data_IF_763188904489
#
_entry.id   IF_763188904489
#
_cell.length_a   1.000
_cell.length_b   1.000
_cell.length_c   1.000
_cell.angle_alpha   90.00
_cell.angle_beta   90.00
_cell.angle_gamma   90.00
#
_symmetry.space_group_name_H-M   'P 1'
#
loop_
_entity.id
_entity.type
_entity.pdbx_description
1 polymer ?
#
# COMPACT_ATOMS: atom_id res chain seq x y z
N UNK A 1 -23.85 -8.01 68.06
CA UNK A 1 -22.45 -7.39 67.74
C UNK A 1 -21.86 -7.60 67.26
N UNK A 2 -21.00 -7.35 65.78
CA UNK A 2 -21.35 -6.10 65.25
C UNK A 2 -21.34 -6.27 63.62
N UNK A 3 -22.48 -5.59 63.26
CA UNK A 3 -22.10 -4.85 62.21
C UNK A 3 -21.93 -5.23 60.63
N UNK A 4 -23.02 -4.33 59.80
CA UNK A 4 -23.47 -4.84 58.25
C UNK A 4 -21.66 -4.38 57.45
N UNK A 5 -21.72 -4.85 56.08
CA UNK A 5 -21.61 -4.22 54.81
C UNK A 5 -20.19 -3.63 54.36
N UNK A 6 -19.33 -3.52 53.79
CA UNK A 6 -18.98 -3.18 52.61
C UNK A 6 -18.91 -3.37 51.19
N UNK A 7 -19.00 -2.95 49.67
CA UNK A 7 -19.37 -3.11 49.01
C UNK A 7 -17.63 -2.73 48.31
N UNK A 8 -17.41 -3.10 47.25
CA UNK A 8 -16.40 -2.74 46.26
C UNK A 8 -15.11 -1.88 46.54
N UNK A 9 -13.93 -1.92 46.09
CA UNK A 9 -12.79 -1.66 45.63
C UNK A 9 -12.27 -2.53 44.34
N UNK A 10 -12.81 -1.98 43.34
CA UNK A 10 -11.66 -1.86 41.89
C UNK A 10 -10.44 -1.10 42.57
N UNK A 11 -9.28 -2.09 42.34
CA UNK A 11 -8.11 -2.23 42.16
C UNK A 11 -7.79 -2.10 40.36
N UNK A 12 -8.20 -1.05 39.84
CA UNK A 12 -8.05 -0.62 38.48
C UNK A 12 -6.57 0.14 38.85
N UNK A 13 -5.37 -0.30 38.57
CA UNK A 13 -4.08 0.64 38.19
C UNK A 13 -2.63 -0.35 38.58
N UNK A 14 -1.99 -0.47 37.22
CA UNK A 14 -1.00 -1.25 37.30
C UNK A 14 -0.23 -1.53 36.25
N UNK A 15 -0.95 -2.59 35.78
CA UNK A 15 -0.33 -3.48 34.69
C UNK A 15 -1.13 -3.44 33.27
N UNK A 16 -0.52 -2.18 32.96
CA UNK A 16 -0.46 -2.29 31.20
C UNK A 16 0.40 -2.91 30.67
N UNK A 17 0.37 -4.38 30.60
CA UNK A 17 0.90 -5.23 29.86
C UNK A 17 1.14 -4.61 28.18
N UNK A 18 1.88 -3.80 27.88
CA UNK A 18 2.30 -4.09 26.19
C UNK A 18 2.21 -5.27 25.86
N UNK A 19 1.30 -5.90 25.44
CA UNK A 19 1.31 -6.74 24.56
C UNK A 19 1.95 -7.12 23.62
N UNK A 20 3.45 -8.34 23.84
CA UNK A 20 3.91 -8.37 22.51
C UNK A 20 3.16 -8.76 21.62
N UNK A 21 3.74 -8.63 20.39
CA UNK A 21 3.23 -9.34 19.28
C UNK A 21 2.96 -10.90 19.71
N UNK A 22 2.26 -11.46 18.30
CA UNK A 22 2.35 -12.69 18.45
C UNK A 22 3.38 -13.34 18.17
N UNK A 23 4.00 -14.75 18.77
CA UNK A 23 5.51 -15.47 18.55
C UNK A 23 5.56 -15.69 16.98
N UNK A 24 4.23 -16.09 16.30
CA UNK A 24 4.13 -16.28 14.67
C UNK A 24 4.79 -15.10 14.13
N UNK A 25 3.70 -14.15 14.30
CA UNK A 25 4.16 -12.84 13.73
C UNK A 25 5.49 -12.35 14.20
N UNK A 26 6.29 -12.22 15.37
CA UNK A 26 7.09 -12.03 15.58
C UNK A 26 8.64 -12.55 14.81
N UNK A 27 8.43 -14.20 14.66
CA UNK A 27 9.35 -14.87 14.00
C UNK A 27 9.08 -14.82 13.03
N UNK A 28 8.28 -13.99 12.20
CA UNK A 28 7.83 -13.76 10.69
C UNK A 28 8.30 -12.37 10.26
N UNK A 29 8.44 -11.68 11.10
CA UNK A 29 8.93 -10.12 11.31
C UNK A 29 10.62 -10.54 11.61
N UNK A 30 11.37 -11.22 12.73
CA UNK A 30 12.62 -11.56 12.36
C UNK A 30 12.93 -12.29 10.96
N UNK A 31 11.96 -13.60 10.15
CA UNK A 31 12.68 -13.64 8.86
C UNK A 31 12.04 -12.42 7.96
N UNK A 32 11.49 -11.69 8.06
CA UNK A 32 11.57 -10.47 6.89
C UNK A 32 12.90 -9.77 7.03
N UNK A 33 12.98 -9.56 8.22
CA UNK A 33 14.58 -8.57 8.44
C UNK A 33 15.89 -9.23 7.84
N UNK A 34 15.64 -10.98 7.98
CA UNK A 34 16.53 -11.44 7.31
C UNK A 34 16.71 -11.67 6.08
N UNK A 35 15.75 -12.10 5.57
CA UNK A 35 15.65 -11.83 3.36
C UNK A 35 15.82 -10.48 3.18
N UNK A 36 15.28 -9.21 3.98
CA UNK A 36 15.45 -8.01 3.17
C UNK A 36 16.95 -7.53 3.84
N UNK A 37 17.90 -8.05 4.61
CA UNK A 37 18.88 -7.59 5.04
C UNK A 37 19.04 -6.07 5.55
N UNK A 38 17.68 -5.59 5.70
CA UNK A 38 16.96 -4.84 6.67
C UNK A 38 17.45 -4.53 8.54
N UNK A 39 17.37 -3.65 9.05
CA UNK A 39 16.66 -3.92 10.19
C UNK A 39 15.58 -3.27 10.58
N UNK A 40 14.53 -3.78 11.27
CA UNK A 40 13.27 -3.25 11.67
C UNK A 40 13.44 -2.47 12.67
N UNK A 41 15.00 -2.74 13.52
CA UNK A 41 14.89 -2.18 15.17
C UNK A 41 16.05 -1.43 14.77
N UNK A 42 15.34 0.34 14.33
CA UNK A 42 16.58 0.93 14.91
C UNK A 42 16.77 1.59 16.18
N UNK A 43 17.34 1.46 16.89
CA UNK A 43 17.67 2.11 18.35
C UNK A 43 19.39 2.38 18.84
N UNK A 44 19.66 3.16 18.60
CA UNK A 44 21.08 3.30 18.64
C UNK A 44 22.43 2.56 19.66
N UNK A 45 21.47 1.47 19.93
CA UNK A 45 21.87 0.64 21.03
C UNK A 45 22.03 -0.66 20.49
N UNK A 46 22.03 -1.10 19.39
CA UNK A 46 21.81 -2.76 18.38
C UNK A 46 23.37 -2.38 17.84
N UNK A 47 23.92 -1.70 17.78
CA UNK A 47 24.98 -1.39 16.89
C UNK A 47 26.41 -2.02 17.95
N UNK A 48 26.38 -1.65 18.80
CA UNK A 48 26.93 -2.16 19.93
C UNK A 48 26.75 -4.00 20.49
N UNK A 49 25.68 -4.12 20.47
CA UNK A 49 24.83 -5.95 20.43
C UNK A 49 25.91 -6.16 19.84
N UNK A 50 26.07 -6.92 18.24
CA UNK A 50 26.19 -7.50 17.69
C UNK A 50 27.96 -7.22 17.18
N UNK A 51 28.81 -6.29 18.03
CA UNK A 51 29.75 -6.38 17.55
C UNK A 51 30.22 -7.30 19.17
N UNK A 52 29.23 -7.74 19.78
CA UNK A 52 30.03 -8.46 20.87
C UNK A 52 29.99 -9.96 21.17
N UNK A 53 28.68 -10.46 20.01
CA UNK A 53 28.33 -11.86 19.82
C UNK A 53 28.96 -12.70 19.05
N UNK A 54 30.52 -12.08 18.40
CA UNK A 54 30.86 -12.78 17.33
C UNK A 54 32.49 -13.37 18.29
N UNK A 55 32.62 -13.31 19.65
CA UNK A 55 33.25 -13.78 19.95
C UNK A 55 33.00 -14.55 20.85
N UNK A 56 33.85 -16.31 20.90
CA UNK A 56 33.19 -17.56 21.27
C UNK A 56 34.54 -16.90 22.98
N UNK A 57 33.70 -16.77 23.75
CA UNK A 57 34.17 -17.56 25.08
C UNK A 57 33.52 -16.71 26.53
N UNK A 58 32.99 -17.62 27.83
CA UNK A 58 32.83 -16.99 28.65
C UNK A 58 31.58 -16.64 29.20
N UNK A 59 31.59 -17.27 30.55
CA UNK A 59 30.04 -17.47 31.41
C UNK A 59 30.10 -16.09 32.08
N UNK A 60 29.09 -16.25 33.27
CA UNK A 60 28.74 -15.47 34.25
C UNK A 60 28.80 -14.43 34.64
N UNK A 61 27.90 -13.51 34.71
CA UNK A 61 27.32 -12.34 35.15
C UNK A 61 26.05 -11.75 35.32
N UNK A 62 25.36 -11.41 36.67
CA UNK A 62 24.42 -11.45 37.06
C UNK A 62 22.61 -11.15 36.45
N UNK A 63 22.11 -11.99 37.35
CA UNK A 63 20.77 -12.23 37.08
C UNK A 63 19.70 -11.47 37.75
N UNK A 64 19.64 -10.20 37.04
CA UNK A 64 18.70 -9.04 38.29
C UNK A 64 18.52 -7.42 37.16
N UNK A 65 18.96 -7.69 35.60
CA UNK A 65 18.18 -7.08 34.92
C UNK A 65 17.38 -8.29 33.98
N UNK A 66 16.32 -8.08 33.85
CA UNK A 66 15.36 -8.50 32.84
C UNK A 66 15.93 -7.09 31.61
N UNK A 67 16.60 -8.18 30.62
CA UNK A 67 16.74 -7.14 29.43
C UNK A 67 15.44 -7.59 28.89
N UNK A 68 14.71 -6.31 28.81
CA UNK A 68 13.15 -6.32 28.14
C UNK A 68 13.37 -6.36 26.71
N UNK A 69 12.49 -7.74 26.66
CA UNK A 69 13.08 -8.37 25.21
C UNK A 69 12.33 -7.19 24.43
N UNK A 70 12.91 -6.53 23.21
CA UNK A 70 12.12 -5.49 22.70
C UNK A 70 11.25 -5.86 21.87
N UNK A 71 9.65 -5.80 22.55
CA UNK A 71 8.46 -6.23 22.11
C UNK A 71 8.38 -5.74 20.47
N UNK A 72 8.35 -6.59 19.87
CA UNK A 72 7.96 -6.55 18.05
C UNK A 72 7.08 -5.71 17.66
N UNK A 73 6.22 -5.43 18.75
CA UNK A 73 4.95 -3.94 18.39
C UNK A 73 5.86 -2.67 18.64
N UNK A 74 6.95 -2.57 19.19
CA UNK A 74 7.86 -1.64 19.79
C UNK A 74 8.90 -1.25 18.41
N UNK A 75 8.81 -2.36 17.53
CA UNK A 75 9.99 -1.79 16.49
C UNK A 75 9.04 -0.54 15.41
N UNK A 76 9.89 -0.32 15.30
CA UNK A 76 9.42 1.50 14.46
C UNK A 76 8.79 1.27 13.31
N UNK A 77 8.51 0.57 12.40
CA UNK A 77 8.39 -0.05 11.63
C UNK A 77 7.29 -1.17 11.73
N UNK A 78 6.87 -1.53 12.77
CA UNK A 78 5.70 -2.12 13.09
C UNK A 78 4.21 -1.63 13.80
N UNK A 79 3.09 -1.88 13.53
CA UNK A 79 2.32 -1.61 14.30
C UNK A 79 1.12 -2.35 14.50
N UNK A 80 1.37 -2.69 15.67
CA UNK A 80 0.11 -3.64 16.35
C UNK A 80 -1.32 -2.84 16.82
N UNK A 81 -2.09 -4.05 16.48
CA UNK A 81 -3.77 -3.70 17.12
C UNK A 81 -3.41 -3.62 18.63
N UNK A 82 -3.92 -2.12 19.78
CA UNK A 82 -3.90 -1.92 21.05
C UNK A 82 -4.54 -3.02 21.57
N UNK A 83 -5.42 -3.57 21.02
CA UNK A 83 -6.67 -4.77 21.78
C UNK A 83 -6.53 -6.24 21.23
N UNK A 84 -5.55 -6.66 20.60
CA UNK A 84 -5.23 -8.01 20.26
C UNK A 84 -3.63 -8.17 20.27
N UNK A 85 -3.14 -7.27 19.96
CA UNK A 85 -1.26 -7.88 19.58
C UNK A 85 -1.11 -7.73 18.68
N UNK A 86 -1.67 -7.93 17.27
CA UNK A 86 -1.57 -7.99 16.32
C UNK A 86 -0.92 -7.35 15.10
N UNK A 87 -0.16 -7.76 14.54
CA UNK A 87 0.41 -6.81 13.67
C UNK A 87 -0.35 -6.90 12.55
N UNK A 88 -0.61 -4.74 12.51
CA UNK A 88 -1.87 -4.66 11.56
C UNK A 88 -1.54 -3.60 10.35
N UNK A 89 0.09 -3.06 10.12
CA UNK A 89 0.66 -2.31 9.64
C UNK A 89 2.20 -2.93 9.64
N UNK A 90 2.48 -2.43 8.35
CA UNK A 90 4.37 -2.53 7.94
C UNK A 90 4.25 -1.61 7.13
N UNK A 91 5.37 -0.76 7.61
CA UNK A 91 6.10 -0.15 6.69
C UNK A 91 7.48 -0.04 6.20
N UNK A 92 7.96 -0.69 5.21
CA UNK A 92 8.53 -1.18 4.55
C UNK A 92 9.27 -0.02 3.96
N UNK A 93 9.07 0.92 3.68
CA UNK A 93 9.59 2.01 2.57
C UNK A 93 10.95 2.37 2.70
N UNK A 94 11.70 2.26 1.73
CA UNK A 94 12.89 3.08 1.57
C UNK A 94 13.76 1.66 2.48
N UNK A 95 13.85 0.49 2.39
CA UNK A 95 14.31 -0.44 3.05
C UNK A 95 15.33 -1.06 2.79
N UNK A 96 15.77 -0.74 0.89
CA UNK A 96 16.67 -1.17 0.13
C UNK A 96 17.50 0.42 -0.13
N UNK A 97 19.36 0.28 -0.11
CA UNK A 97 20.06 1.05 -0.90
C UNK A 97 19.68 1.62 -1.80
N UNK A 98 19.35 3.04 -2.07
CA UNK A 98 18.52 3.67 -3.41
C UNK A 98 19.73 3.36 -4.50
N UNK A 99 21.30 3.48 -4.48
CA UNK A 99 21.96 2.25 -5.26
C UNK A 99 21.75 1.21 -5.05
N UNK A 100 21.16 -0.01 -4.87
CA UNK A 100 20.98 -0.95 -4.78
C UNK A 100 20.66 -1.10 -6.43
N UNK A 101 20.58 -2.46 -6.84
CA UNK A 101 19.86 -3.10 -7.85
C UNK A 101 18.77 -3.19 -8.13
N UNK A 102 17.71 -3.66 -9.23
CA UNK A 102 16.66 -3.56 -9.09
C UNK A 102 16.41 -5.49 -8.60
N UNK A 103 15.51 -5.29 -7.38
CA UNK A 103 14.97 -7.19 -6.78
C UNK A 103 14.06 -7.45 -7.07
N UNK A 104 13.44 -8.98 -6.76
CA UNK A 104 12.02 -9.44 -7.09
C UNK A 104 11.50 -9.71 -5.90
N UNK A 105 10.57 -9.50 -5.16
CA UNK A 105 9.46 -9.73 -4.31
C UNK A 105 8.91 -10.71 -4.01
N UNK A 106 9.37 -11.88 -2.52
CA UNK A 106 8.76 -12.98 -2.15
C UNK A 106 7.56 -12.50 -1.07
N UNK A 107 6.17 -12.46 -1.80
CA UNK A 107 5.15 -11.75 -1.56
C UNK A 107 4.73 -12.75 -0.14
N UNK A 108 5.26 -14.34 -0.22
CA UNK A 108 4.77 -15.73 0.77
C UNK A 108 5.79 -14.53 2.45
N UNK A 109 6.24 -13.96 2.57
CA UNK A 109 6.88 -13.25 3.49
C UNK A 109 5.66 -13.06 4.63
N UNK A 110 4.61 -12.18 4.07
CA UNK A 110 3.52 -11.60 4.40
C UNK A 110 2.31 -12.55 5.02
N UNK A 111 2.93 -13.86 5.00
CA UNK A 111 1.37 -14.29 4.74
C UNK A 111 1.13 -14.74 6.95
N UNK A 112 2.00 -14.45 7.45
CA UNK A 112 2.05 -15.24 8.88
C UNK A 112 1.19 -13.58 9.18
N UNK A 113 0.90 -12.68 8.94
CA UNK A 113 0.23 -11.22 9.36
C UNK A 113 -1.33 -11.56 8.83
N UNK A 114 -1.97 -12.16 9.12
CA UNK A 114 -3.40 -12.79 8.95
C UNK A 114 -4.30 -11.42 9.37
N UNK A 115 -3.89 -10.34 9.86
CA UNK A 115 -4.55 -8.92 10.65
C UNK A 115 -3.95 -7.99 9.65
N UNK A 116 -2.96 -8.02 8.80
CA UNK A 116 -2.28 -6.91 8.56
C UNK A 116 -3.13 -6.03 6.76
N UNK A 117 -3.49 -5.02 7.49
CA UNK A 117 -4.35 -3.75 6.83
C UNK A 117 -3.66 -2.89 5.73
N UNK A 118 -2.72 -2.76 6.33
CA UNK A 118 -1.63 -1.40 5.67
C UNK A 118 -0.22 -2.10 5.47
N UNK A 119 0.50 -2.16 4.32
CA UNK A 119 1.34 -2.56 3.55
C UNK A 119 1.77 -1.81 2.37
N UNK A 120 3.09 -0.84 3.36
CA UNK A 120 4.09 0.20 2.51
C UNK A 120 5.32 -0.68 2.21
N UNK A 121 5.60 -0.68 0.61
CA UNK A 121 6.82 -1.27 0.16
C UNK A 121 6.84 -0.45 -0.66
N UNK A 122 6.73 1.33 -1.04
CA UNK A 122 7.39 2.33 -1.67
C UNK A 122 9.14 2.46 -1.38
N UNK A 123 9.51 3.09 -2.56
CA UNK A 123 11.12 3.25 -2.28
C UNK A 123 11.82 2.34 -2.14
N UNK A 124 11.91 0.84 -3.25
CA UNK A 124 12.35 -0.04 -2.65
C UNK A 124 13.55 -0.66 -3.94
N UNK A 125 13.19 0.14 -5.06
CA UNK A 125 13.79 -0.65 -6.48
C UNK A 125 13.37 -2.32 -6.87
N UNK A 126 12.36 -2.69 -6.25
CA UNK A 126 11.01 -3.57 -6.51
C UNK A 126 10.80 -3.46 -7.96
N UNK A 127 11.27 -4.65 -8.86
CA UNK A 127 10.95 -4.99 -10.42
C UNK A 127 10.05 -5.98 -10.69
N UNK A 128 9.52 -6.75 -9.72
CA UNK A 128 8.73 -7.47 -9.82
C UNK A 128 8.79 -8.53 -8.65
N UNK A 129 7.69 -9.69 -8.78
CA UNK A 129 8.08 -10.76 -7.73
C UNK A 129 8.74 -11.58 -8.31
N UNK A 130 8.81 -12.48 -7.47
CA UNK A 130 9.74 -14.14 -7.53
C UNK A 130 8.65 -15.19 -8.27
N UNK A 131 8.89 -15.85 -9.70
CA UNK A 131 8.13 -17.15 -9.85
C UNK A 131 6.99 -17.33 -8.50
N UNK A 132 5.90 -17.60 -8.73
CA UNK A 132 5.22 -18.44 -8.23
C UNK A 132 4.85 -17.59 -6.79
N UNK A 133 5.45 -16.88 -6.25
CA UNK A 133 5.22 -16.04 -4.75
C UNK A 133 5.13 -14.51 -5.00
N UNK A 134 4.32 -14.20 -5.96
CA UNK A 134 3.69 -12.64 -5.90
C UNK A 134 2.63 -12.08 -5.16
N UNK A 135 1.70 -11.68 -5.69
CA UNK A 135 0.42 -10.69 -4.56
C UNK A 135 -0.52 -11.82 -4.61
N UNK A 136 -0.84 -12.79 -5.96
CA UNK A 136 -1.62 -13.66 -5.64
C UNK A 136 -1.47 -14.59 -4.50
N UNK A 137 -0.65 -14.85 -3.81
CA UNK A 137 -0.33 -15.13 -2.58
C UNK A 137 -0.97 -14.40 -1.40
N UNK A 138 -0.78 -13.48 -1.35
CA UNK A 138 -1.45 -12.42 -0.56
C UNK A 138 -3.40 -12.45 -0.50
N UNK A 139 -4.05 -13.04 -1.47
CA UNK A 139 -5.40 -13.73 -1.61
C UNK A 139 -6.06 -13.78 -0.30
N UNK A 140 -5.53 -14.75 0.56
CA UNK A 140 -5.39 -14.84 1.48
C UNK A 140 -5.56 -13.43 3.04
N UNK A 141 -4.98 -12.81 2.42
CA UNK A 141 -4.56 -11.69 3.84
C UNK A 141 -6.50 -10.82 3.64
N UNK A 142 -7.38 -11.41 3.56
CA UNK A 142 -8.96 -10.62 3.53
C UNK A 142 -8.86 -9.54 4.06
N UNK A 143 -7.78 -8.68 5.32
CA UNK A 143 -8.03 -7.14 6.12
C UNK A 143 -6.98 -6.25 5.13
N UNK A 144 -6.27 -6.98 4.62
CA UNK A 144 -5.54 -5.40 3.72
C UNK A 144 -6.13 -4.50 2.59
N UNK A 145 -6.40 -4.01 3.23
CA UNK A 145 -6.88 -2.61 2.77
C UNK A 145 -6.34 -1.76 1.86
N UNK A 146 -5.05 -1.29 2.46
CA UNK A 146 -3.82 -0.32 2.41
C UNK A 146 -2.87 -0.70 1.01
N UNK A 147 -2.31 -0.85 0.16
CA UNK A 147 -1.22 -1.06 -0.02
C UNK A 147 -0.29 0.45 -1.19
N UNK A 148 0.95 0.26 -0.40
CA UNK A 148 1.57 1.51 -1.11
C UNK A 148 2.86 0.27 -2.31
N UNK A 149 2.93 1.04 -3.65
CA UNK A 149 3.77 0.17 -4.31
C UNK A 149 4.86 1.38 -4.95
N UNK A 150 4.63 2.59 -4.72
CA UNK A 150 5.26 4.12 -5.30
C UNK A 150 6.40 3.71 -5.44
N UNK A 151 7.38 4.31 -6.46
CA UNK A 151 8.57 4.64 -6.42
C UNK A 151 9.70 3.31 -6.67
N UNK A 152 8.73 2.25 -7.20
CA UNK A 152 9.48 1.20 -7.50
C UNK A 152 9.94 0.77 -9.01
N UNK A 153 9.89 -0.14 -9.65
CA UNK A 153 10.31 -0.76 -11.11
C UNK A 153 9.33 -1.67 -11.14
N UNK A 154 7.97 -1.80 -11.11
CA UNK A 154 6.84 -2.65 -11.80
C UNK A 154 6.56 -2.01 -12.80
N UNK A 155 6.17 -3.23 -13.66
CA UNK A 155 5.59 -2.57 -15.09
C UNK A 155 3.89 -3.06 -15.06
N UNK A 156 3.52 -2.84 -16.24
CA UNK A 156 1.78 -3.10 -16.03
C UNK A 156 1.23 -4.42 -15.59
N UNK A 157 2.09 -5.57 -15.72
CA UNK A 157 1.77 -6.94 -15.34
C UNK A 157 1.78 -7.01 -14.11
N UNK A 158 1.72 -6.26 -13.25
CA UNK A 158 1.76 -6.32 -11.79
C UNK A 158 0.37 -6.09 -11.75
N UNK A 159 -0.50 -5.24 -12.07
CA UNK A 159 -2.11 -5.50 -11.98
C UNK A 159 -2.80 -6.79 -12.45
N UNK A 160 -2.35 -7.66 -12.70
CA UNK A 160 -2.99 -8.90 -12.88
C UNK A 160 -2.27 -9.64 -11.78
N UNK A 161 -1.51 -9.32 -11.19
CA UNK A 161 -0.93 -10.18 -9.33
C UNK A 161 -1.82 -9.34 -8.88
N UNK A 162 -2.13 -8.39 -8.29
CA UNK A 162 -2.80 -7.55 -7.82
C UNK A 162 -4.32 -7.68 -8.04
N UNK A 163 -5.48 -8.27 -8.49
CA UNK A 163 -6.49 -8.41 -9.16
C UNK A 163 -7.05 -9.87 -7.91
N UNK A 164 -5.95 -10.55 -7.27
CA UNK A 164 -6.47 -11.36 -6.18
C UNK A 164 -6.87 -10.84 -4.47
N UNK A 165 -6.48 -9.61 -4.78
CA UNK A 165 -6.53 -8.63 -3.46
C UNK A 165 -7.70 -7.91 -3.41
N UNK A 166 -8.52 -9.02 -3.20
CA UNK A 166 -10.59 -8.51 -2.85
C UNK A 166 -10.46 -7.23 -1.95
N UNK A 167 -9.98 -7.18 -0.92
CA UNK A 167 -10.02 -6.37 0.63
C UNK A 167 -9.87 -5.04 -0.13
N UNK A 168 -8.56 -4.81 -1.00
CA UNK A 168 -7.91 -3.52 -1.54
C UNK A 168 -8.70 -2.48 -1.36
N UNK A 169 -8.46 -1.40 -0.73
CA UNK A 169 -9.47 0.03 -0.87
C UNK A 169 -8.53 1.33 -0.90
N UNK A 170 -7.21 1.07 -1.00
CA UNK A 170 -6.27 1.90 -1.61
C UNK A 170 -5.02 1.59 -2.05
N UNK A 171 -4.77 2.14 -3.18
CA UNK A 171 -3.58 1.29 -4.29
C UNK A 171 -2.64 2.56 -5.00
N UNK A 172 -1.44 2.67 -4.12
CA UNK A 172 -0.83 3.40 -4.77
C UNK A 172 0.60 2.67 -6.05
N UNK A 173 0.44 3.08 -7.09
CA UNK A 173 1.47 2.64 -7.85
C UNK A 173 2.07 3.50 -8.58
N UNK A 174 2.09 4.92 -8.11
CA UNK A 174 3.23 5.96 -8.53
C UNK A 174 4.45 5.96 -8.61
N UNK A 175 4.84 6.48 -9.75
CA UNK A 175 6.46 6.54 -9.77
C UNK A 175 6.99 5.12 -10.14
N UNK A 176 6.52 4.32 -11.60
CA UNK A 176 6.69 3.14 -11.39
C UNK A 176 7.54 3.26 -13.00
N UNK A 177 7.61 1.64 -13.82
CA UNK A 177 8.04 1.19 -15.27
C UNK A 177 6.62 1.44 -16.04
N UNK A 178 5.67 1.56 -15.39
CA UNK A 178 4.38 0.82 -16.40
C UNK A 178 4.29 1.91 -17.41
N UNK A 179 4.32 0.87 -18.94
CA UNK A 179 3.65 1.94 -19.92
C UNK A 179 2.85 1.16 -20.60
N UNK A 180 2.50 2.20 -21.78
CA UNK A 180 1.39 1.57 -22.83
C UNK A 180 -0.08 2.13 -22.05
N UNK A 181 -0.46 0.98 -23.09
CA UNK A 181 -1.75 1.35 -22.35
C UNK A 181 -2.23 -0.36 -21.20
N UNK A 182 -3.08 0.65 -20.10
CA UNK A 182 -3.63 -0.45 -19.45
C UNK A 182 -4.74 -1.29 -19.56
N UNK A 183 -5.04 -2.53 -19.40
CA UNK A 183 -5.85 -3.08 -19.24
C UNK A 183 -7.08 -2.98 -18.54
N UNK A 184 -8.36 -2.75 -18.84
CA UNK A 184 -9.37 -2.38 -18.26
C UNK A 184 -9.96 -3.23 -17.57
N UNK A 185 -9.94 -4.56 -17.80
CA UNK A 185 -10.39 -5.84 -16.65
C UNK A 185 -9.82 -6.26 -15.83
N UNK A 186 -8.32 -5.99 -15.79
CA UNK A 186 -7.88 -6.33 -14.79
C UNK A 186 -8.15 -4.82 -13.29
N UNK A 187 -8.16 -3.54 -14.09
CA UNK A 187 -8.76 -2.79 -13.15
C UNK A 187 -10.02 -2.69 -12.45
N UNK A 188 -11.46 -3.26 -13.63
CA UNK A 188 -12.06 -3.64 -12.96
C UNK A 188 -12.66 -4.74 -12.23
N UNK A 189 -11.44 -5.50 -12.08
CA UNK A 189 -11.48 -6.47 -11.16
C UNK A 189 -11.44 -6.10 -9.46
N UNK A 190 -10.19 -4.76 -9.28
CA UNK A 190 -10.06 -4.50 -7.99
C UNK A 190 -11.44 -3.81 -7.56
N UNK A 191 -13.02 -4.56 -7.16
CA UNK A 191 -14.01 -3.94 -6.81
C UNK A 191 -14.42 -3.14 -5.94
N UNK A 192 -13.49 -3.24 -5.03
CA UNK A 192 -13.77 -2.55 -3.78
C UNK A 192 -12.98 -0.82 -3.32
N UNK A 193 -11.69 -1.05 -4.44
CA UNK A 193 -11.02 0.67 -4.58
C UNK A 193 -11.66 1.51 -4.42
N UNK A 194 -11.34 2.24 -3.84
CA UNK A 194 -11.74 4.26 -3.46
C UNK A 194 -10.86 5.14 -4.05
N UNK A 195 -9.29 4.20 -4.19
CA UNK A 195 -8.19 5.47 -4.15
C UNK A 195 -7.18 4.43 -4.99
N UNK A 196 -7.05 5.00 -5.91
CA UNK A 196 -6.24 4.54 -7.20
C UNK A 196 -5.24 6.09 -7.86
N UNK A 197 -3.74 5.25 -7.51
CA UNK A 197 -2.68 6.54 -7.47
C UNK A 197 -1.91 5.29 -8.67
N UNK A 198 -2.10 6.36 -9.98
CA UNK A 198 -0.96 5.27 -10.90
C UNK A 198 0.05 6.81 -11.80
N UNK A 199 0.01 7.82 -10.71
CA UNK A 199 1.18 8.66 -11.34
C UNK A 199 2.68 8.61 -11.48
N UNK A 200 3.51 9.48 -12.62
CA UNK A 200 4.24 9.39 -12.79
C UNK A 200 4.74 8.49 -13.28
N UNK A 201 4.17 7.79 -14.20
CA UNK A 201 4.35 6.32 -15.27
C UNK A 201 4.27 7.08 -16.91
N UNK A 202 4.57 5.71 -17.68
CA UNK A 202 4.35 6.04 -19.15
C UNK A 202 2.98 5.78 -19.44
N UNK A 203 2.30 5.74 -19.04
CA UNK A 203 0.86 5.44 -19.25
C UNK A 203 0.34 6.42 -20.41
N UNK A 204 -0.20 5.55 -21.67
CA UNK A 204 -0.53 6.35 -22.74
C UNK A 204 -2.24 6.23 -23.09
N UNK A 205 -2.73 5.05 -22.08
CA UNK A 205 -4.03 4.86 -21.88
C UNK A 205 -4.73 3.85 -21.32
N UNK A 206 -5.80 3.53 -21.84
CA UNK A 206 -6.50 2.22 -21.69
C UNK A 206 -7.32 1.19 -22.79
N UNK A 207 -7.18 -0.03 -22.57
CA UNK A 207 -7.34 -1.34 -23.28
C UNK A 207 -8.40 -2.12 -23.03
N UNK A 208 -9.44 -2.34 -23.57
CA UNK A 208 -10.13 -3.76 -23.40
C UNK A 208 -9.22 -4.98 -23.90
N UNK A 209 -9.11 -6.07 -23.30
CA UNK A 209 -7.99 -6.94 -23.95
C UNK A 209 -9.41 -8.27 -24.53
N UNK A 210 -10.82 -7.82 -24.15
CA UNK A 210 -11.25 -9.44 -24.58
C UNK A 210 -12.50 -8.70 -25.47
N UNK A 211 -12.28 -7.62 -26.29
CA UNK A 211 -13.11 -7.14 -27.54
C UNK A 211 -14.33 -6.48 -27.17
N UNK A 212 -14.47 -6.12 -25.39
CA UNK A 212 -15.81 -4.96 -25.18
C UNK A 212 -15.30 -3.66 -25.03
N UNK A 213 -16.49 -3.29 -24.43
CA UNK A 213 -16.69 -1.91 -24.66
C UNK A 213 -15.30 -1.42 -23.63
N UNK A 214 -14.60 0.02 -24.20
CA UNK A 214 -13.53 0.11 -23.58
C UNK A 214 -13.16 0.97 -22.34
N UNK A 215 -14.57 0.81 -21.26
CA UNK A 215 -14.97 1.39 -20.43
C UNK A 215 -14.31 0.83 -18.77
N UNK A 216 -14.26 2.00 -18.16
CA UNK A 216 -13.72 1.41 -16.80
C UNK A 216 -15.02 1.35 -15.86
N UNK A 217 -15.26 0.49 -15.19
CA UNK A 217 -16.69 0.27 -14.32
C UNK A 217 -16.05 0.00 -12.60
N UNK A 218 -15.93 0.60 -12.40
CA UNK A 218 -14.89 0.78 -10.52
C UNK A 218 -15.89 1.80 -9.58
N UNK A 219 -17.20 0.68 -9.11
CA UNK A 219 -18.25 1.58 -8.76
C UNK A 219 -18.33 1.96 -7.48
N UNK A 220 -16.50 1.49 -6.50
CA UNK A 220 -16.48 2.19 -5.56
C UNK A 220 -15.36 3.10 -5.74
N UNK A 221 -14.87 3.27 -6.93
CA UNK A 221 -13.40 4.26 -6.61
C UNK A 221 -14.17 5.99 -7.29
N UNK A 222 -13.57 6.95 -5.99
CA UNK A 222 -13.95 8.05 -5.55
C UNK A 222 -12.38 8.53 -5.92
N UNK A 223 -11.27 8.78 -5.66
CA UNK A 223 -10.14 9.17 -6.20
C UNK A 223 -9.63 8.57 -7.43
N UNK A 224 -8.94 9.29 -8.57
CA UNK A 224 -8.15 9.05 -9.56
C UNK A 224 -7.07 9.68 -9.89
N UNK A 225 -6.08 9.47 -9.47
CA UNK A 225 -4.46 9.90 -10.17
C UNK A 225 -4.06 9.50 -11.03
N UNK A 226 -3.82 9.98 -12.32
CA UNK A 226 -3.74 9.12 -13.75
C UNK A 226 -2.78 10.94 -14.29
N UNK A 227 -2.30 12.04 -13.23
CA UNK A 227 -1.03 12.75 -13.48
C UNK A 227 0.61 12.12 -14.28
N UNK A 228 1.38 13.34 -14.16
CA UNK A 228 2.33 13.01 -14.99
C UNK A 228 2.70 11.64 -15.75
N UNK A 229 1.73 11.54 -16.97
CA UNK A 229 1.39 10.41 -17.54
C UNK A 229 2.06 10.94 -19.41
N UNK A 230 1.62 9.87 -20.65
CA UNK A 230 1.52 10.45 -21.67
C UNK A 230 -0.05 10.11 -22.12
N UNK A 231 -1.34 10.80 -21.49
CA UNK A 231 -2.36 10.33 -21.88
C UNK A 231 -3.07 11.24 -22.37
N UNK A 232 -3.66 11.06 -23.75
CA UNK A 232 -4.37 11.49 -24.69
C UNK A 232 -5.74 11.89 -24.44
N UNK A 233 -6.73 12.58 -25.33
CA UNK A 233 -8.28 12.86 -24.96
C UNK A 233 -8.57 12.02 -25.10
N UNK A 234 -8.26 11.10 -25.70
CA UNK A 234 -9.43 9.29 -25.63
C UNK A 234 -10.06 9.40 -24.36
N UNK A 235 -8.70 9.59 -23.32
CA UNK A 235 -9.16 8.84 -21.77
C UNK A 235 -10.58 8.90 -21.58
N UNK A 236 -11.21 10.55 -21.55
CA UNK A 236 -12.84 10.31 -21.20
C UNK A 236 -14.02 9.54 -21.76
N UNK A 237 -13.62 8.97 -22.46
CA UNK A 237 -14.60 8.01 -23.62
C UNK A 237 -14.17 6.73 -22.33
N UNK A 238 -13.00 6.35 -21.67
CA UNK A 238 -12.76 5.25 -20.83
C UNK A 238 -13.63 5.64 -19.43
N UNK A 239 -12.71 6.38 -19.14
CA UNK A 239 -13.19 7.13 -17.73
C UNK A 239 -14.82 7.21 -17.11
N UNK A 240 -15.45 7.64 -18.45
CA UNK A 240 -16.88 7.81 -17.97
C UNK A 240 -17.84 6.96 -17.60
N UNK A 241 -17.50 5.53 -16.92
CA UNK A 241 -18.47 4.72 -16.73
C UNK A 241 -17.87 4.44 -14.80
N UNK A 242 -17.16 5.92 -14.30
CA UNK A 242 -16.24 5.90 -13.14
C UNK A 242 -17.57 6.58 -12.11
N UNK A 243 -19.09 5.98 -12.27
CA UNK A 243 -19.92 7.10 -11.42
C UNK A 243 -19.67 7.36 -10.30
N UNK A 244 -19.28 6.94 -9.57
CA UNK A 244 -18.77 7.27 -8.16
C UNK A 244 -17.56 8.39 -8.10
N UNK A 245 -16.70 8.41 -8.93
CA UNK A 245 -15.89 9.68 -9.23
C UNK A 245 -15.67 10.53 -8.39
N UNK A 246 -15.14 11.17 -7.53
CA UNK A 246 -15.40 12.67 -6.63
C UNK A 246 -14.22 13.56 -7.08
N UNK A 247 -13.13 12.80 -7.25
CA UNK A 247 -11.90 13.69 -7.86
C UNK A 247 -10.96 12.75 -8.66
N UNK A 248 -10.54 13.80 -10.14
CA UNK A 248 -9.62 13.56 -10.91
C UNK A 248 -8.73 13.83 -10.96
N UNK A 249 -7.31 13.50 -11.05
CA UNK A 249 -6.26 14.10 -11.49
C UNK A 249 -5.83 13.60 -12.76
N UNK A 250 -5.62 14.82 -14.08
CA UNK A 250 -4.85 14.39 -14.99
C UNK A 250 -4.40 15.16 -15.27
N UNK A 251 -3.67 16.37 -14.62
CA UNK A 251 -2.59 17.39 -14.88
C UNK A 251 -0.98 16.81 -15.30
N UNK A 252 -0.39 17.20 -16.07
CA UNK A 252 0.84 16.87 -16.60
C UNK A 252 0.25 15.56 -17.64
N UNK A 253 -0.22 15.84 -18.40
CA UNK A 253 -0.74 14.79 -19.97
C UNK A 253 -0.44 15.48 -21.00
N UNK A 254 -0.96 14.56 -22.13
CA UNK A 254 -0.86 15.07 -23.06
C UNK A 254 -2.11 15.27 -23.91
N UNK A 255 -2.50 16.10 -23.18
CA UNK A 255 -4.13 16.12 -23.45
C UNK A 255 -4.25 17.66 -24.33
N UNK A 256 -4.67 17.70 -25.23
CA UNK A 256 -4.37 19.19 -26.79
C UNK A 256 -5.78 19.47 -27.38
N UNK A 257 -5.16 20.96 -27.40
CA UNK A 257 -6.24 21.53 -28.51
C UNK A 257 -7.87 21.36 -28.42
N UNK A 258 -8.75 21.24 -28.64
CA UNK A 258 -10.09 21.40 -27.95
C UNK A 258 -10.02 20.29 -27.28
N UNK A 259 -10.41 20.50 -26.10
CA UNK A 259 -10.85 19.25 -24.92
C UNK A 259 -12.31 19.34 -25.05
N UNK A 260 -12.94 18.22 -25.34
CA UNK A 260 -14.41 18.11 -25.09
C UNK A 260 -14.92 17.21 -23.92
N UNK A 261 -15.83 17.87 -22.92
CA UNK A 261 -15.95 17.64 -21.50
C UNK A 261 -17.28 16.79 -21.35
N UNK A 262 -17.84 16.88 -22.38
CA UNK A 262 -19.34 16.13 -22.55
C UNK A 262 -19.26 14.55 -21.92
N UNK A 263 -18.11 13.70 -21.83
CA UNK A 263 -18.16 12.55 -21.22
C UNK A 263 -18.42 12.54 -19.84
N UNK A 264 -17.66 13.66 -19.23
CA UNK A 264 -17.96 13.96 -17.57
C UNK A 264 -19.50 14.04 -17.37
N UNK A 265 -20.15 14.06 -18.47
CA UNK A 265 -21.66 14.46 -18.19
C UNK A 265 -22.29 13.07 -16.86
N UNK A 266 -21.56 12.12 -17.36
CA UNK A 266 -21.80 10.56 -16.80
C UNK A 266 -21.72 10.69 -15.09
N UNK A 267 -20.55 11.38 -15.33
CA UNK A 267 -20.06 11.42 -13.82
C UNK A 267 -20.59 12.20 -12.93
N UNK A 268 -21.61 12.11 -12.29
CA UNK A 268 -22.78 12.66 -11.68
C UNK A 268 -21.99 13.16 -10.30
N UNK A 269 -20.97 12.54 -10.24
CA UNK A 269 -20.44 12.74 -8.38
C UNK A 269 -18.72 13.75 -8.44
N UNK A 270 -18.61 13.93 -9.34
CA UNK A 270 -17.03 14.59 -9.69
C UNK A 270 -17.17 15.96 -9.37
N UNK A 271 -16.18 15.91 -8.14
CA UNK A 271 -16.62 17.41 -7.23
C UNK A 271 -15.56 18.14 -8.05
N UNK A 272 -13.83 17.63 -8.51
CA UNK A 272 -13.20 18.19 -8.57
C UNK A 272 -11.81 18.01 -9.66
N UNK A 273 -11.42 18.10 -10.60
CA UNK A 273 -11.16 17.72 -11.35
C UNK A 273 -9.84 18.59 -12.21
N UNK A 274 -8.71 18.09 -12.04
CA UNK A 274 -7.02 19.00 -12.12
C UNK A 274 -6.79 18.81 -13.48
N UNK A 275 -6.61 19.69 -14.34
CA UNK A 275 -5.97 19.62 -15.73
C UNK A 275 -5.01 20.60 -16.23
N UNK A 276 -4.77 20.84 -14.96
CA UNK A 276 -2.89 21.83 -15.02
C UNK A 276 -1.58 21.07 -16.01
N UNK A 277 -1.13 21.66 -16.40
CA UNK A 277 0.48 21.27 -17.06
C UNK A 277 -0.33 20.85 -18.56
N UNK A 278 -1.26 20.64 -18.73
CA UNK A 278 -1.19 20.06 -20.42
C UNK A 278 -1.48 20.90 -21.90
N UNK A 279 -1.76 20.52 -22.71
CA UNK A 279 -1.87 21.50 -24.07
C UNK A 279 -2.92 22.01 -24.59
N UNK A 280 -4.02 21.81 -23.55
CA UNK A 280 -5.72 22.35 -24.30
C UNK A 280 -5.78 23.74 -24.56
N UNK A 281 -6.05 24.03 -25.60
CA UNK A 281 -6.29 25.32 -26.23
C UNK A 281 -7.73 26.12 -25.85
N UNK A 282 -8.93 24.83 -25.59
CA UNK A 282 -10.04 25.13 -25.54
C UNK A 282 -10.78 24.06 -25.27
N UNK A 283 -11.71 24.39 -24.24
CA UNK A 283 -13.37 23.67 -23.60
C UNK A 283 -13.98 23.72 -24.47
N UNK A 284 -14.56 22.42 -24.37
CA UNK A 284 -15.98 22.51 -25.19
C UNK A 284 -16.66 21.57 -24.06
N UNK A 285 -18.30 21.72 -24.24
CA UNK A 285 -19.18 20.53 -23.18
C UNK A 285 -18.95 21.04 -21.71
N UNK A 286 -19.88 20.57 -20.50
CA UNK A 286 -20.73 20.75 -19.84
C UNK A 286 -20.93 20.92 -18.64
N UNK A 287 -21.68 21.88 -17.89
CA UNK A 287 -21.88 22.41 -16.75
C UNK A 287 -20.91 23.05 -16.14
N UNK A 288 -20.87 24.23 -15.32
CA UNK A 288 -20.23 24.50 -14.47
C UNK A 288 -19.27 24.28 -13.13
N UNK A 289 -17.97 23.79 -14.02
CA UNK A 289 -17.04 22.76 -13.92
C UNK A 289 -15.82 23.93 -14.70
N UNK A 290 -15.37 25.17 -14.27
CA UNK A 290 -14.63 25.83 -14.95
C UNK A 290 -14.35 26.17 -13.28
#
# INVERSE_FOLDING_TARGET
>A
MKVLAMIMVLLLQGIWCSADCWETERTALLQLQSHLNYSLQHDRYLSFYYYFYSDSTLSFYDSSMEIDVIKCCDWERVRCSATTGRVIQLNLENIKDFFAEMWYLNASLFLSFKHLNYLDLSENNIAGCLKNEGFQKLSSLENLEFLNLASNNFKTDILLSLTYLSSLKYLNLDDNDMKGRINIEELNSLTNLKNLSISGNEIEGFKSFNGGEELLNMSNLQHLDIGYNYIGNDVLSTLRGLSSLKTLWMYHNQLKGTFDLKELDTMSNLEVLFLDENNITKFIGSRGII
#
